data_IF_099741824331
#
_entry.id   IF_099741824331
#
_cell.length_a   1.000
_cell.length_b   1.000
_cell.length_c   1.000
_cell.angle_alpha   90.00
_cell.angle_beta   90.00
_cell.angle_gamma   90.00
#
_symmetry.space_group_name_H-M   'P 1'
#
loop_
_entity.id
_entity.type
_entity.pdbx_description
1 polymer ?
#
# COMPACT_ATOMS: atom_id res chain seq x y z
N UNK A 1 18.25 -27.74 -36.27
CA UNK A 1 19.05 -27.30 -35.35
C UNK A 1 17.96 -26.16 -34.72
N UNK A 2 17.42 -27.12 -33.97
CA UNK A 2 16.05 -26.51 -33.30
C UNK A 2 15.26 -27.05 -32.26
N UNK A 3 15.67 -27.93 -31.22
CA UNK A 3 15.06 -28.74 -30.32
C UNK A 3 15.59 -28.32 -28.89
N UNK A 4 16.62 -28.01 -28.55
CA UNK A 4 16.83 -27.25 -27.18
C UNK A 4 16.79 -26.39 -26.32
N UNK A 5 15.73 -25.29 -27.09
CA UNK A 5 15.61 -23.97 -26.60
C UNK A 5 14.83 -23.97 -25.63
N UNK A 6 13.82 -25.31 -25.70
CA UNK A 6 12.96 -25.10 -24.65
C UNK A 6 13.50 -25.19 -22.99
N UNK A 7 14.71 -26.13 -23.05
CA UNK A 7 15.25 -26.45 -21.87
C UNK A 7 15.98 -25.21 -20.75
N UNK A 8 15.78 -24.41 -20.90
CA UNK A 8 16.37 -23.15 -20.47
C UNK A 8 15.45 -22.42 -20.18
N UNK A 9 14.10 -22.85 -19.90
CA UNK A 9 13.25 -21.96 -19.15
C UNK A 9 13.52 -21.59 -17.76
N UNK A 10 14.41 -20.16 -17.48
CA UNK A 10 14.99 -19.59 -16.44
C UNK A 10 13.67 -19.91 -15.09
N UNK A 11 14.25 -20.32 -14.59
CA UNK A 11 13.04 -20.86 -13.26
C UNK A 11 13.34 -19.43 -12.21
N UNK A 12 14.13 -18.69 -12.66
CA UNK A 12 14.30 -17.35 -12.23
C UNK A 12 13.21 -16.26 -11.94
N UNK A 13 12.11 -16.58 -12.27
CA UNK A 13 10.94 -15.40 -12.44
C UNK A 13 9.88 -15.77 -11.00
N UNK A 14 9.58 -14.97 -10.40
CA UNK A 14 8.62 -15.07 -9.35
C UNK A 14 7.03 -15.50 -10.35
N UNK A 15 6.53 -16.19 -9.49
CA UNK A 15 5.45 -16.90 -10.09
C UNK A 15 4.40 -16.05 -9.37
N UNK A 16 4.45 -15.84 -8.22
CA UNK A 16 3.35 -15.02 -7.63
C UNK A 16 3.14 -13.87 -8.04
N UNK A 17 1.76 -13.88 -8.74
CA UNK A 17 1.07 -13.12 -9.35
C UNK A 17 -0.45 -12.40 -8.31
N UNK A 18 -1.11 -11.07 -8.10
CA UNK A 18 -1.93 -10.57 -7.47
C UNK A 18 -3.03 -10.58 -8.05
N UNK A 19 -3.23 -10.53 -9.36
CA UNK A 19 -4.89 -10.97 -10.45
C UNK A 19 -4.99 -11.52 -10.39
N UNK A 20 -6.11 -12.11 -9.55
CA UNK A 20 -6.29 -13.73 -9.43
C UNK A 20 -7.88 -14.00 -8.83
N UNK A 21 -8.62 -14.93 -9.14
CA UNK A 21 -10.18 -15.31 -8.45
C UNK A 21 -10.32 -14.97 -6.89
N UNK A 22 -8.93 -15.46 -6.19
CA UNK A 22 -8.96 -15.28 -4.70
C UNK A 22 -9.29 -13.84 -4.41
N UNK A 23 -9.40 -12.69 -5.31
CA UNK A 23 -10.14 -11.46 -4.53
C UNK A 23 -11.55 -11.53 -4.33
N UNK A 24 -11.88 -12.01 -5.93
CA UNK A 24 -13.55 -12.62 -6.41
C UNK A 24 -13.93 -13.37 -5.37
N UNK A 25 -13.45 -14.03 -4.84
CA UNK A 25 -14.10 -14.83 -3.84
C UNK A 25 -14.53 -13.75 -2.60
N UNK A 26 -13.63 -13.33 -2.33
CA UNK A 26 -14.11 -12.04 -0.80
C UNK A 26 -15.04 -11.28 -1.27
N UNK A 27 -15.57 -10.89 -2.42
CA UNK A 27 -16.15 -9.96 -2.99
C UNK A 27 -17.45 -10.34 -3.08
N UNK A 28 -18.22 -11.56 -2.46
CA UNK A 28 -19.43 -11.99 -2.31
C UNK A 28 -20.46 -11.42 -1.49
N UNK A 29 -21.63 -11.12 -1.24
CA UNK A 29 -22.44 -10.89 -0.64
C UNK A 29 -22.40 -11.63 0.92
N UNK A 30 -22.74 -10.32 1.82
CA UNK A 30 -22.93 -11.56 3.25
C UNK A 30 -24.41 -12.35 3.31
N UNK A 31 -24.55 -13.13 4.30
CA UNK A 31 -25.04 -14.32 4.59
C UNK A 31 -26.42 -13.58 4.71
N UNK A 32 -26.36 -12.04 5.41
CA UNK A 32 -27.59 -11.03 5.40
C UNK A 32 -28.47 -10.72 4.15
N UNK A 33 -27.66 -10.41 3.03
CA UNK A 33 -27.99 -9.95 1.66
C UNK A 33 -27.67 -8.76 1.37
N UNK A 34 -26.41 -8.22 2.35
CA UNK A 34 -26.46 -6.57 2.71
C UNK A 34 -24.76 -6.60 1.89
N UNK A 35 -24.35 -5.88 1.48
CA UNK A 35 -23.38 -5.43 0.71
C UNK A 35 -22.62 -4.96 1.45
N UNK A 36 -21.51 -5.56 2.09
CA UNK A 36 -20.24 -4.83 3.20
C UNK A 36 -19.31 -4.46 2.45
N UNK A 37 -18.82 -3.15 2.42
CA UNK A 37 -17.44 -2.80 1.84
C UNK A 37 -17.03 -1.88 2.91
N UNK A 38 -15.65 -1.39 2.46
CA UNK A 38 -14.96 -0.42 3.57
C UNK A 38 -15.58 1.04 3.81
N UNK A 39 -16.51 1.40 3.58
CA UNK A 39 -17.14 2.94 3.50
C UNK A 39 -18.27 2.42 4.29
N UNK A 40 -19.25 1.61 3.83
CA UNK A 40 -19.94 0.71 4.78
C UNK A 40 -19.99 0.52 6.15
N UNK A 41 -18.45 -0.41 6.37
CA UNK A 41 -18.35 -1.23 7.62
C UNK A 41 -17.58 0.56 8.74
N UNK A 42 -17.44 1.19 8.11
CA UNK A 42 -17.25 2.66 9.07
C UNK A 42 -18.35 3.49 9.14
N UNK A 43 -19.50 3.04 8.92
CA UNK A 43 -20.87 3.57 9.67
C UNK A 43 -21.04 3.35 10.83
N UNK A 44 -20.43 1.92 10.93
CA UNK A 44 -20.91 1.25 12.18
C UNK A 44 -19.61 1.78 13.18
N UNK A 45 -20.33 2.32 14.13
CA UNK A 45 -19.46 2.71 15.25
C UNK A 45 -18.73 2.09 16.04
N UNK A 46 -18.92 0.61 16.05
CA UNK A 46 -17.43 -0.34 16.68
C UNK A 46 -16.61 -0.30 15.47
N UNK A 47 -17.13 -0.40 14.58
CA UNK A 47 -16.02 -0.56 13.45
C UNK A 47 -15.23 0.70 13.22
N UNK A 48 -15.96 2.17 13.25
CA UNK A 48 -14.96 3.48 13.40
C UNK A 48 -14.37 3.60 14.35
N UNK A 49 -14.56 2.55 15.84
CA UNK A 49 -13.95 2.78 16.92
C UNK A 49 -12.70 2.29 16.65
N UNK A 50 -12.42 1.12 16.53
CA UNK A 50 -11.48 0.58 16.20
C UNK A 50 -10.42 0.40 15.27
N UNK A 51 -11.10 1.32 14.35
CA UNK A 51 -9.71 1.71 13.04
C UNK A 51 -9.23 3.27 13.63
N UNK A 52 -9.92 4.19 14.45
CA UNK A 52 -10.05 4.96 14.99
C UNK A 52 -8.86 4.81 16.30
N UNK A 53 -9.19 3.99 16.88
CA UNK A 53 -8.10 3.72 17.82
C UNK A 53 -6.17 3.06 17.87
N UNK A 54 -6.54 2.12 16.73
CA UNK A 54 -5.55 1.75 16.48
C UNK A 54 -4.57 2.05 15.89
N UNK A 55 -5.30 3.27 14.93
CA UNK A 55 -5.01 4.45 13.58
C UNK A 55 -3.92 5.43 14.46
N UNK A 56 -4.40 5.93 15.31
CA UNK A 56 -4.60 7.09 16.16
C UNK A 56 -3.27 6.49 17.26
N UNK A 57 -3.09 5.41 17.55
CA UNK A 57 -2.19 4.88 18.47
C UNK A 57 -1.00 4.80 17.84
N UNK A 58 -0.79 3.94 16.69
CA UNK A 58 0.22 3.78 15.61
C UNK A 58 0.39 5.63 15.24
N UNK A 59 -0.38 5.95 14.84
CA UNK A 59 0.02 7.70 14.40
C UNK A 59 1.09 8.80 15.10
N UNK A 60 0.48 8.23 16.67
CA UNK A 60 1.24 8.95 17.75
C UNK A 60 2.54 8.66 17.91
N UNK A 61 2.72 7.48 17.74
CA UNK A 61 4.70 6.64 17.98
C UNK A 61 5.65 7.53 16.83
N UNK A 62 6.72 8.37 17.44
CA UNK A 62 7.29 8.87 16.45
C UNK A 62 8.27 7.74 15.76
N UNK A 63 8.48 7.84 14.40
CA UNK A 63 9.16 7.70 13.57
C UNK A 63 10.73 7.87 13.28
N UNK A 64 11.68 7.44 14.42
CA UNK A 64 12.94 7.93 13.78
C UNK A 64 13.85 7.12 13.10
N UNK A 65 14.49 7.87 12.77
CA UNK A 65 15.44 7.42 11.28
C UNK A 65 17.06 6.78 12.19
N UNK A 66 17.81 6.18 12.12
CA UNK A 66 19.04 5.63 12.79
C UNK A 66 19.89 5.33 11.96
N UNK A 67 21.34 5.82 12.59
CA UNK A 67 22.40 4.97 11.89
C UNK A 67 23.17 4.11 12.70
N UNK A 68 24.16 3.52 12.19
CA UNK A 68 24.92 2.63 12.57
C UNK A 68 26.57 3.15 12.94
N UNK A 69 26.75 3.41 14.40
CA UNK A 69 27.88 3.80 14.56
C UNK A 69 29.31 3.01 14.11
N UNK A 70 30.67 3.59 14.30
CA UNK A 70 31.60 2.72 13.69
C UNK A 70 32.11 1.84 15.17
N UNK A 71 31.57 2.30 16.30
CA UNK A 71 31.45 1.91 17.51
C UNK A 71 30.51 0.59 17.91
N UNK A 72 30.05 0.30 17.05
CA UNK A 72 28.32 -0.62 17.04
C UNK A 72 27.20 -0.21 17.87
N UNK A 73 27.24 0.84 17.99
CA UNK A 73 26.08 1.61 18.77
C UNK A 73 25.15 2.36 17.52
N UNK A 74 23.80 3.00 17.78
CA UNK A 74 23.22 3.29 16.75
C UNK A 74 22.49 4.97 17.68
N UNK A 75 22.70 5.74 16.60
CA UNK A 75 22.40 6.86 16.88
C UNK A 75 20.82 7.62 15.76
N UNK A 76 20.84 8.60 16.23
CA UNK A 76 19.36 9.07 15.57
C UNK A 76 20.10 10.37 14.82
N UNK A 77 19.57 9.89 12.39
CA UNK A 77 20.19 10.12 11.55
C UNK A 77 19.25 11.69 11.87
N UNK A 78 19.67 12.51 12.26
CA UNK A 78 18.15 13.95 12.31
C UNK A 78 19.22 14.37 10.99
N UNK A 79 20.28 14.85 10.50
CA UNK A 79 20.89 15.24 9.34
C UNK A 79 20.46 14.62 7.97
N UNK A 80 19.98 13.26 8.07
CA UNK A 80 19.51 12.67 6.66
C UNK A 80 18.12 12.81 5.97
N UNK A 81 17.98 13.23 5.06
CA UNK A 81 17.21 13.99 4.62
C UNK A 81 16.10 13.26 4.67
N UNK A 82 15.95 11.92 4.88
CA UNK A 82 14.51 11.32 5.08
C UNK A 82 14.03 11.54 6.43
N UNK A 83 14.90 11.78 7.64
CA UNK A 83 14.33 12.23 8.60
C UNK A 83 13.38 13.28 8.89
N UNK A 84 13.65 14.20 8.16
CA UNK A 84 12.55 15.25 8.33
C UNK A 84 11.19 14.71 7.59
N UNK A 85 11.27 13.51 6.26
CA UNK A 85 10.35 13.44 5.63
C UNK A 85 9.09 12.78 6.69
N UNK A 86 9.86 11.35 7.35
CA UNK A 86 9.28 10.57 7.88
C UNK A 86 8.86 10.74 9.50
N UNK A 87 9.80 11.83 10.54
CA UNK A 87 9.62 12.12 10.75
C UNK A 87 8.52 13.53 11.45
N UNK A 88 8.67 14.29 11.00
CA UNK A 88 8.12 15.84 10.80
C UNK A 88 6.94 15.75 9.92
N UNK A 89 7.18 15.69 8.57
CA UNK A 89 6.90 16.45 7.13
C UNK A 89 6.46 15.54 6.08
N UNK A 90 5.70 14.52 5.88
CA UNK A 90 6.16 13.90 4.62
C UNK A 90 6.10 14.32 3.00
N UNK A 91 4.99 15.69 3.40
CA UNK A 91 4.74 16.51 2.22
C UNK A 91 4.10 17.64 2.72
N UNK A 92 3.89 18.66 2.23
CA UNK A 92 3.19 20.03 2.29
C UNK A 92 2.33 20.31 2.98
N UNK A 93 1.21 18.96 2.01
CA UNK A 93 0.15 18.94 2.93
C UNK A 93 -0.44 18.71 4.21
N UNK A 94 0.55 17.43 4.62
CA UNK A 94 0.54 17.04 5.80
C UNK A 94 1.30 16.99 6.89
N UNK A 95 1.38 16.58 8.19
CA UNK A 95 2.00 15.99 8.85
C UNK A 95 2.14 14.74 9.26
N UNK A 96 3.22 14.27 9.82
CA UNK A 96 3.73 12.88 9.49
C UNK A 96 2.93 11.98 10.41
N UNK A 97 2.06 13.09 11.49
CA UNK A 97 1.16 11.89 12.05
C UNK A 97 0.11 11.68 11.38
N UNK A 98 -0.54 12.46 10.73
CA UNK A 98 -1.78 12.34 9.75
C UNK A 98 -1.44 11.46 8.25
N UNK A 99 -0.13 11.73 8.23
CA UNK A 99 0.24 10.43 7.05
C UNK A 99 0.27 9.01 7.59
N UNK A 100 0.87 8.71 8.81
CA UNK A 100 0.73 7.34 9.74
C UNK A 100 -0.46 7.14 9.66
N UNK A 101 -1.53 7.72 10.44
CA UNK A 101 -3.04 7.68 10.59
C UNK A 101 -3.58 7.48 9.40
N UNK A 102 -3.20 8.37 8.23
CA UNK A 102 -3.80 7.43 6.84
C UNK A 102 -3.30 6.37 6.19
N UNK A 103 -2.23 5.80 6.68
CA UNK A 103 -1.61 4.77 6.13
C UNK A 103 -2.22 3.52 7.18
N UNK A 104 -2.18 3.51 8.57
CA UNK A 104 -2.71 2.91 9.33
C UNK A 104 -4.56 2.61 9.03
N UNK A 105 -4.80 3.35 8.59
CA UNK A 105 -6.22 3.48 8.37
C UNK A 105 -6.73 2.48 7.12
N UNK A 106 -5.76 2.64 5.91
CA UNK A 106 -5.66 2.26 5.07
C UNK A 106 -5.27 0.66 5.33
N UNK A 107 -4.49 0.69 6.01
CA UNK A 107 -4.20 -0.96 6.26
C UNK A 107 -5.42 -2.04 6.82
N UNK A 108 -6.09 -1.01 7.85
CA UNK A 108 -7.08 -1.93 8.87
C UNK A 108 -8.54 -2.33 7.65
N UNK A 109 -8.16 -1.01 6.82
CA UNK A 109 -9.81 -1.24 5.88
C UNK A 109 -9.30 -2.05 4.36
N UNK A 110 -8.30 -1.87 4.03
CA UNK A 110 -8.13 -2.65 2.83
C UNK A 110 -7.16 -3.64 2.82
N UNK A 111 -6.35 -4.06 3.64
CA UNK A 111 -5.22 -4.59 4.12
C UNK A 111 -4.59 -4.12 3.51
N UNK A 112 -4.06 -3.33 2.80
CA UNK A 112 -2.84 -2.34 2.05
C UNK A 112 -2.40 -0.73 2.25
N UNK A 113 -1.41 -0.47 2.54
CA UNK A 113 -1.89 0.89 2.53
C UNK A 113 -0.24 1.11 1.71
N UNK A 114 -0.79 2.24 1.01
CA UNK A 114 0.40 2.93 -0.62
C UNK A 114 0.71 4.47 -0.20
N UNK A 115 2.24 4.77 -0.05
CA UNK A 115 2.34 6.16 -0.86
C UNK A 115 3.33 5.94 -2.08
N UNK A 116 3.10 7.23 -2.83
CA UNK A 116 3.60 7.66 -3.53
C UNK A 116 4.78 8.38 -3.45
N UNK A 117 6.34 8.50 -4.04
CA UNK A 117 7.60 8.56 -3.38
C UNK A 117 7.50 9.70 -4.60
N UNK A 118 7.56 10.90 -4.38
CA UNK A 118 8.16 12.25 -5.33
C UNK A 118 9.33 12.51 -5.22
N UNK A 119 10.26 12.22 -6.23
CA UNK A 119 11.79 12.54 -6.50
C UNK A 119 12.56 14.01 -7.31
N UNK A 120 13.44 14.39 -6.84
CA UNK A 120 13.95 15.51 -7.87
C UNK A 120 14.37 14.48 -8.75
N UNK A 121 15.29 15.52 -9.92
CA UNK A 121 15.59 15.05 -10.85
C UNK A 121 17.35 14.67 -10.65
N UNK A 122 17.64 14.56 -9.49
CA UNK A 122 18.96 13.93 -8.30
C UNK A 122 18.95 12.17 -8.04
N UNK A 123 17.31 12.35 -8.05
CA UNK A 123 16.68 10.86 -6.99
C UNK A 123 16.52 11.05 -5.94
N UNK A 124 16.58 11.60 -5.32
CA UNK A 124 16.27 12.44 -4.08
C UNK A 124 14.98 12.63 -3.64
N UNK A 125 14.77 11.99 -2.50
CA UNK A 125 13.37 11.68 -2.24
C UNK A 125 12.76 13.68 -1.42
N UNK A 126 11.69 13.75 -2.16
CA UNK A 126 11.23 15.39 -1.62
C UNK A 126 9.97 15.46 -1.16
N UNK A 127 8.79 13.98 -1.71
CA UNK A 127 7.65 13.63 -0.58
C UNK A 127 7.36 12.37 -0.79
N UNK A 128 5.84 12.24 0.33
CA UNK A 128 5.34 10.76 0.22
C UNK A 128 4.06 11.05 0.42
N UNK A 129 3.34 10.78 -0.72
CA UNK A 129 1.97 11.05 -0.58
C UNK A 129 1.08 9.70 -0.57
N UNK A 130 -0.05 9.47 0.31
CA UNK A 130 -0.69 8.36 0.16
C UNK A 130 -2.04 7.98 -0.66
N UNK A 131 -1.54 7.21 -1.24
CA UNK A 131 -2.47 6.22 -2.45
C UNK A 131 -3.98 5.51 -2.47
N UNK A 132 -4.89 5.78 -2.46
CA UNK A 132 -5.95 4.92 -2.26
C UNK A 132 -6.01 3.42 -2.63
N UNK A 133 -5.97 2.46 -1.34
CA UNK A 133 -5.90 1.28 -2.19
C UNK A 133 -6.72 0.40 -3.11
N UNK A 134 -8.23 1.16 -2.99
CA UNK A 134 -8.91 0.32 -3.61
C UNK A 134 -8.73 0.88 -5.63
N UNK A 135 -7.85 1.64 -5.48
CA UNK A 135 -7.48 2.44 -6.68
C UNK A 135 -5.96 1.89 -7.47
N UNK A 136 -5.34 0.61 -6.48
CA UNK A 136 -4.29 0.46 -6.59
C UNK A 136 -4.22 -0.78 -7.15
N UNK A 137 -3.85 -1.58 -8.08
CA UNK A 137 -3.25 -3.05 -8.32
C UNK A 137 -1.91 -3.13 -8.02
N UNK A 138 -1.32 -4.08 -7.82
CA UNK A 138 -0.25 -4.90 -8.02
C UNK A 138 0.13 -5.94 -8.64
N UNK A 139 0.94 -6.59 -9.57
CA UNK A 139 0.91 -7.32 -10.73
C UNK A 139 2.58 -7.22 -11.42
N UNK A 140 2.96 -8.33 -11.95
CA UNK A 140 4.15 -8.57 -12.68
C UNK A 140 4.24 -8.59 -14.04
N UNK A 141 5.41 -8.26 -14.60
CA UNK A 141 5.36 -8.50 -16.20
C UNK A 141 5.70 -9.64 -16.52
N UNK A 142 5.92 -9.47 -17.94
CA UNK A 142 6.40 -10.60 -18.87
C UNK A 142 7.56 -11.59 -18.09
N UNK A 143 8.38 -10.28 -17.65
CA UNK A 143 9.94 -10.53 -17.22
C UNK A 143 9.60 -10.62 -15.41
N UNK A 144 8.51 -10.76 -15.05
CA UNK A 144 8.62 -10.89 -13.32
C UNK A 144 8.89 -10.14 -12.75
N UNK A 145 8.75 -8.98 -13.02
CA UNK A 145 8.88 -7.76 -12.80
C UNK A 145 7.67 -6.82 -11.95
N UNK A 146 7.86 -6.62 -10.53
CA UNK A 146 7.16 -6.06 -9.93
C UNK A 146 6.50 -4.77 -10.90
N UNK A 147 4.84 -4.57 -10.17
CA UNK A 147 4.37 -3.14 -10.88
C UNK A 147 3.68 -2.83 -10.37
N UNK A 148 2.89 -1.53 -9.79
CA UNK A 148 1.87 -0.90 -9.22
C UNK A 148 0.47 -0.53 -10.29
N UNK A 149 -0.72 -0.19 -10.14
CA UNK A 149 -1.07 0.32 -11.69
C UNK A 149 -1.69 1.16 -10.80
N UNK A 150 -1.80 2.43 -10.46
CA UNK A 150 -3.18 3.36 -10.18
C UNK A 150 -4.28 3.68 -10.74
N UNK A 151 -5.42 3.73 -10.44
CA UNK A 151 -6.44 4.18 -11.53
C UNK A 151 -6.83 5.44 -10.94
N UNK A 152 -6.54 6.50 -11.47
CA UNK A 152 -7.39 7.69 -11.52
C UNK A 152 -8.66 7.87 -11.93
N UNK A 153 -9.32 8.94 -10.99
CA UNK A 153 -10.71 9.73 -10.94
C UNK A 153 -10.60 10.31 -11.95
N UNK A 154 -12.26 10.26 -12.29
CA UNK A 154 -12.08 11.34 -13.81
C UNK A 154 -12.24 12.84 -12.70
N UNK A 155 -12.18 12.70 -12.13
CA UNK A 155 -12.06 14.59 -11.06
C UNK A 155 -10.38 14.56 -11.02
N UNK A 156 -9.49 13.81 -11.28
CA UNK A 156 -8.40 13.99 -11.44
C UNK A 156 -7.64 14.65 -12.69
N UNK A 157 -8.46 13.60 -13.36
CA UNK A 157 -8.26 13.99 -15.01
C UNK A 157 -9.02 14.05 -15.88
N UNK A 158 -9.80 14.97 -16.08
CA UNK A 158 -11.34 15.03 -16.39
C UNK A 158 -11.27 15.07 -18.49
N UNK A 159 -9.88 15.03 -18.88
CA UNK A 159 -10.00 14.82 -20.27
C UNK A 159 -9.47 13.35 -20.74
N UNK A 160 -9.35 12.61 -19.47
CA UNK A 160 -8.51 10.97 -20.02
C UNK A 160 -9.77 9.64 -18.91
N UNK A 161 -10.60 9.55 -19.74
CA UNK A 161 -11.71 8.75 -18.71
C UNK A 161 -10.54 7.08 -18.59
N UNK A 162 -10.78 7.33 -17.11
CA UNK A 162 -10.14 5.64 -17.12
C UNK A 162 -8.63 6.01 -16.76
N UNK A 163 -8.06 6.79 -16.88
CA UNK A 163 -6.19 7.01 -17.05
C UNK A 163 -5.71 6.02 -16.26
N UNK A 164 -5.18 4.78 -16.24
CA UNK A 164 -4.58 4.42 -15.24
C UNK A 164 -2.83 4.55 -15.25
N UNK A 165 -2.22 4.94 -14.29
CA UNK A 165 -0.61 5.27 -14.41
C UNK A 165 0.21 4.65 -13.57
N UNK A 166 0.97 3.61 -14.45
CA UNK A 166 2.05 2.39 -14.42
C UNK A 166 3.35 2.84 -13.49
N UNK A 167 3.12 2.47 -11.84
CA UNK A 167 4.30 3.00 -11.20
C UNK A 167 5.13 1.92 -10.75
N UNK A 168 6.51 1.94 -10.89
CA UNK A 168 7.67 1.52 -10.51
C UNK A 168 7.42 1.36 -8.85
N UNK A 169 8.17 -0.37 -8.71
CA UNK A 169 8.16 -0.15 -7.21
C UNK A 169 9.21 0.66 -6.36
N UNK A 170 10.15 1.28 -7.12
CA UNK A 170 11.02 2.39 -6.56
C UNK A 170 10.55 3.62 -6.30
N UNK A 171 8.76 3.55 -6.73
CA UNK A 171 8.28 4.84 -6.69
C UNK A 171 6.84 5.14 -5.75
N UNK A 172 7.19 3.45 -5.22
CA UNK A 172 5.79 3.34 -4.43
C UNK A 172 6.21 2.78 -2.99
N UNK A 173 5.87 3.53 -2.17
CA UNK A 173 6.30 3.11 -0.61
C UNK A 173 5.08 1.74 -0.18
N UNK A 174 5.04 0.44 -0.25
CA UNK A 174 4.07 -0.52 0.34
C UNK A 174 3.79 -1.04 1.26
N UNK A 175 2.99 -0.90 2.17
CA UNK A 175 3.24 -1.47 3.15
C UNK A 175 1.96 -2.86 3.34
N UNK A 176 1.95 -4.03 2.92
CA UNK A 176 0.93 -5.27 2.89
C UNK A 176 0.70 -5.56 4.32
N UNK A 177 -0.67 -5.95 4.70
CA UNK A 177 -1.21 -6.53 5.57
C UNK A 177 -0.81 -7.83 5.60
N UNK A 178 -1.84 -8.81 6.64
CA UNK A 178 -1.73 -10.05 6.46
C UNK A 178 -2.00 -10.71 4.55
N UNK A 179 -1.39 -11.60 4.38
CA UNK A 179 -1.66 -12.19 3.47
C UNK A 179 -1.28 -13.24 2.83
N UNK A 180 -1.64 -14.12 1.66
CA UNK A 180 -0.87 -15.34 1.56
C UNK A 180 0.43 -15.24 0.76
N UNK A 181 0.23 -14.24 -0.10
CA UNK A 181 1.23 -14.34 -1.14
C UNK A 181 2.72 -13.60 -0.92
N UNK A 182 2.78 -12.77 0.41
CA UNK A 182 3.35 -11.71 1.30
C UNK A 182 3.43 -10.57 0.28
N UNK A 183 3.01 -10.30 -1.50
CA UNK A 183 2.48 -9.26 -2.17
C UNK A 183 1.32 -8.36 -1.53
N UNK A 184 0.29 -8.77 -1.50
CA UNK A 184 -0.85 -8.07 -1.23
C UNK A 184 -1.73 -8.56 0.09
N UNK A 185 -1.81 -7.81 0.92
CA UNK A 185 -2.48 -8.02 2.37
C UNK A 185 -4.15 -7.96 1.88
N UNK A 186 -4.70 -8.96 2.66
CA UNK A 186 -6.37 -9.35 2.71
C UNK A 186 -6.89 -8.01 3.52
N UNK A 187 -8.05 -6.93 2.67
CA UNK A 187 -8.81 -6.59 3.83
C UNK A 187 -9.30 -7.36 4.65
N UNK A 188 -9.05 -6.35 6.00
CA UNK A 188 -10.03 -7.01 7.49
C UNK A 188 -11.28 -6.98 7.41
N UNK A 189 -11.81 -6.22 6.57
CA UNK A 189 -13.87 -5.67 6.38
C UNK A 189 -14.07 -7.23 5.79
N UNK A 190 -13.24 -7.27 4.41
CA UNK A 190 -13.54 -8.36 3.49
C UNK A 190 -13.74 -9.73 4.07
N UNK A 191 -12.81 -9.90 5.04
CA UNK A 191 -12.71 -11.27 5.87
C UNK A 191 -13.51 -11.46 7.17
N UNK A 192 -14.09 -10.03 7.46
CA UNK A 192 -14.95 -9.94 9.07
C UNK A 192 -16.49 -9.59 8.25
N UNK A 193 -17.16 -9.71 6.79
CA UNK A 193 -17.94 -8.89 6.19
C UNK A 193 -19.52 -10.10 6.88
N UNK A 194 -19.14 -11.13 7.38
CA UNK A 194 -20.19 -11.88 7.90
C UNK A 194 -20.64 -11.59 9.33
N UNK A 195 -19.70 -11.06 10.00
CA UNK A 195 -19.56 -10.15 11.23
C UNK A 195 -20.39 -8.92 11.47
N UNK A 196 -19.79 -8.17 10.11
CA UNK A 196 -19.87 -6.64 10.11
C UNK A 196 -21.45 -6.74 9.53
N UNK A 197 -22.19 -7.26 8.62
CA UNK A 197 -23.51 -7.18 7.85
C UNK A 197 -24.01 -8.18 8.39
#
# INVERSE_FOLDING_TARGET
MGMLSGLFRSRDKPQNRTVGSSYAFFMGGTTSGKPVNERSAMQMTAVYSCVRILAEAVAGLPLHLYRYTDTGGKEKAVDHPLYLLLHDEPNPEMSSFVFRETLMTHLLLWGNAYAQIIRNGKGEVLALYPLMPNKMSVDRDENGQLYYTYQRSNEEAPTMEGASVKLKPTDVLHIPGLGFDGLVGYSPIAMAKNAIG
#
